data_IF_973782817037
#
_entry.id   IF_973782817037
#
_cell.length_a   1.000
_cell.length_b   1.000
_cell.length_c   1.000
_cell.angle_alpha   90.00
_cell.angle_beta   90.00
_cell.angle_gamma   90.00
#
_symmetry.space_group_name_H-M   'P 1'
#
loop_
_entity.id
_entity.type
_entity.pdbx_description
1 polymer ?
#
# COMPACT_ATOMS: atom_id res chain seq x y z
N UNK A 1 -13.66 -36.95 -3.75
CA UNK A 1 -13.42 -35.79 -5.25
C UNK A 1 -13.41 -34.27 -5.34
N UNK A 2 -14.14 -33.46 -4.60
CA UNK A 2 -13.91 -31.70 -4.64
C UNK A 2 -13.07 -31.81 -4.01
N UNK A 3 -12.30 -31.89 -3.01
CA UNK A 3 -11.21 -31.87 -2.25
C UNK A 3 -9.71 -31.92 -3.07
N UNK A 4 -9.68 -32.79 -3.69
CA UNK A 4 -8.64 -32.87 -4.59
C UNK A 4 -8.71 -31.72 -5.60
N UNK A 5 -10.41 -31.10 -6.17
CA UNK A 5 -10.23 -30.35 -7.19
C UNK A 5 -9.77 -28.91 -7.04
N UNK A 6 -10.17 -29.00 -5.89
CA UNK A 6 -9.87 -27.63 -5.01
C UNK A 6 -8.32 -27.47 -4.97
N UNK A 7 -7.35 -28.64 -4.25
CA UNK A 7 -6.18 -28.37 -4.36
C UNK A 7 -5.38 -28.40 -5.38
N UNK A 8 -5.88 -28.43 -6.74
CA UNK A 8 -5.25 -28.48 -7.40
C UNK A 8 -5.47 -26.92 -8.44
N UNK A 9 -6.55 -26.38 -7.82
CA UNK A 9 -6.22 -25.19 -8.76
C UNK A 9 -6.02 -24.03 -7.45
N UNK A 10 -5.68 -24.25 -6.35
CA UNK A 10 -4.71 -23.48 -5.38
C UNK A 10 -3.31 -23.69 -5.39
N UNK A 11 -2.89 -22.37 -5.92
CA UNK A 11 -1.50 -21.85 -5.77
C UNK A 11 -0.67 -21.40 -4.88
N UNK A 12 0.00 -21.88 -4.37
CA UNK A 12 0.88 -20.78 -2.95
C UNK A 12 1.80 -19.79 -3.37
N UNK A 13 1.27 -18.87 -2.57
CA UNK A 13 2.14 -17.45 -2.37
C UNK A 13 2.62 -17.04 -1.33
N UNK A 14 3.65 -15.86 -1.40
CA UNK A 14 4.58 -15.47 0.12
C UNK A 14 3.75 -15.04 1.08
N UNK A 15 1.60 -14.49 1.02
CA UNK A 15 1.22 -14.26 1.36
C UNK A 15 0.10 -15.10 1.56
N UNK A 16 -0.53 -16.17 1.21
CA UNK A 16 -1.23 -16.97 1.24
C UNK A 16 -1.79 -17.71 -0.10
N UNK A 17 -2.98 -17.65 -0.74
CA UNK A 17 -2.70 -18.12 -2.02
C UNK A 17 -3.52 -17.35 -3.42
N UNK A 18 -3.18 -18.11 -4.08
CA UNK A 18 -3.66 -17.28 -5.49
C UNK A 18 -4.98 -18.51 -6.86
N UNK A 19 -5.48 -18.12 -7.15
CA UNK A 19 -6.17 -19.15 -8.24
C UNK A 19 -6.57 -18.36 -9.43
N UNK A 20 -6.65 -19.20 -10.59
CA UNK A 20 -6.52 -18.21 -11.81
C UNK A 20 -8.08 -18.62 -11.90
N UNK A 21 -8.78 -17.15 -12.99
CA UNK A 21 -10.31 -16.91 -12.74
C UNK A 21 -10.50 -18.27 -13.86
N UNK A 22 -9.71 -18.45 -14.90
CA UNK A 22 -10.09 -19.30 -15.77
C UNK A 22 -10.62 -20.73 -15.41
N UNK A 23 -9.96 -21.43 -14.18
CA UNK A 23 -10.11 -22.91 -13.59
C UNK A 23 -11.28 -22.95 -12.90
N UNK A 24 -11.83 -21.63 -12.16
CA UNK A 24 -12.59 -21.35 -11.17
C UNK A 24 -13.90 -21.59 -12.24
N UNK A 25 -13.99 -20.60 -13.67
CA UNK A 25 -15.10 -20.97 -14.59
C UNK A 25 -15.37 -21.77 -15.01
N UNK A 26 -14.40 -23.04 -15.41
CA UNK A 26 -14.61 -24.22 -15.79
C UNK A 26 -14.95 -25.22 -14.64
N UNK A 27 -15.34 -24.69 -13.32
CA UNK A 27 -16.00 -25.78 -12.53
C UNK A 27 -17.41 -25.66 -12.94
N UNK A 28 -17.82 -26.73 -12.37
CA UNK A 28 -19.85 -26.82 -12.40
C UNK A 28 -20.43 -27.56 -11.80
N UNK A 29 -21.49 -27.34 -10.87
CA UNK A 29 -22.17 -26.17 -10.44
C UNK A 29 -20.81 -25.20 -9.76
N UNK A 30 -21.13 -24.01 -10.67
CA UNK A 30 -19.96 -22.69 -10.07
C UNK A 30 -20.14 -22.10 -8.25
N UNK A 31 -21.44 -21.95 -8.08
CA UNK A 31 -22.00 -21.38 -6.60
C UNK A 31 -21.38 -22.15 -5.78
N UNK A 32 -21.60 -23.83 -5.76
CA UNK A 32 -21.34 -24.70 -4.57
C UNK A 32 -19.87 -24.78 -4.25
N UNK A 33 -18.82 -24.60 -5.39
CA UNK A 33 -17.55 -24.57 -5.39
C UNK A 33 -17.07 -23.69 -4.89
N UNK A 34 -17.26 -22.34 -5.39
CA UNK A 34 -17.14 -21.24 -4.90
C UNK A 34 -17.38 -21.40 -3.40
N UNK A 35 -18.23 -21.66 -2.57
CA UNK A 35 -18.44 -21.69 -1.34
C UNK A 35 -17.16 -22.58 -0.34
N UNK A 36 -17.31 -24.08 -1.37
CA UNK A 36 -15.97 -24.66 -0.44
C UNK A 36 -14.43 -24.47 -0.43
N UNK A 37 -14.51 -23.77 -1.78
CA UNK A 37 -13.23 -22.40 -1.60
C UNK A 37 -12.86 -21.59 -0.73
N UNK A 38 -13.72 -20.71 -0.72
CA UNK A 38 -13.46 -19.86 -0.04
C UNK A 38 -14.15 -19.46 1.56
N UNK A 39 -15.05 -20.71 1.86
CA UNK A 39 -15.43 -20.49 2.73
C UNK A 39 -14.45 -20.83 4.24
N UNK A 40 -13.67 -21.68 3.90
CA UNK A 40 -12.76 -22.06 4.83
C UNK A 40 -11.66 -20.62 5.41
N UNK A 41 -11.65 -19.61 4.55
CA UNK A 41 -10.56 -18.55 4.54
C UNK A 41 -11.74 -17.39 5.26
N UNK A 42 -13.03 -17.78 6.03
CA UNK A 42 -14.50 -16.56 6.38
C UNK A 42 -14.73 -16.08 5.01
N UNK A 43 -15.04 -16.05 3.73
CA UNK A 43 -16.37 -16.04 2.46
C UNK A 43 -16.97 -16.64 2.90
N UNK A 44 -18.02 -16.14 2.94
CA UNK A 44 -19.70 -16.87 3.13
C UNK A 44 -20.82 -16.49 2.43
N UNK A 45 -20.67 -15.35 1.92
CA UNK A 45 -20.83 -14.63 0.96
C UNK A 45 -20.48 -15.13 -0.28
N UNK A 46 -21.41 -15.94 -0.70
CA UNK A 46 -20.74 -16.77 -2.03
C UNK A 46 -21.36 -15.83 -3.48
N UNK A 47 -22.52 -14.95 -3.08
CA UNK A 47 -23.07 -13.94 -4.27
C UNK A 47 -22.31 -12.75 -4.59
N UNK A 48 -21.77 -11.81 -2.83
CA UNK A 48 -20.80 -11.27 -3.78
C UNK A 48 -19.47 -11.96 -4.67
N UNK A 49 -19.44 -12.87 -4.64
CA UNK A 49 -17.95 -13.12 -5.10
C UNK A 49 -18.67 -13.54 -6.22
N UNK A 50 -19.54 -14.11 -6.49
CA UNK A 50 -19.83 -14.42 -8.00
C UNK A 50 -20.48 -13.36 -8.83
N UNK A 51 -20.85 -11.98 -8.28
CA UNK A 51 -20.90 -10.88 -9.07
C UNK A 51 -19.59 -10.21 -9.35
N UNK A 52 -18.90 -10.29 -8.44
CA UNK A 52 -17.36 -10.07 -9.05
C UNK A 52 -16.67 -10.56 -10.06
N UNK A 53 -17.06 -12.01 -10.24
CA UNK A 53 -16.87 -12.78 -11.33
C UNK A 53 -17.72 -12.50 -12.49
N UNK A 54 -18.60 -12.56 -12.80
CA UNK A 54 -19.47 -12.61 -13.85
C UNK A 54 -19.49 -10.66 -14.52
N UNK A 55 -19.19 -9.78 -13.21
CA UNK A 55 -18.91 -8.80 -13.96
C UNK A 55 -17.37 -8.43 -14.35
N UNK A 56 -16.58 -9.29 -14.02
CA UNK A 56 -15.03 -9.13 -14.67
C UNK A 56 -14.54 -7.87 -13.94
N UNK A 57 -14.77 -7.36 -12.62
CA UNK A 57 -14.22 -6.48 -11.72
C UNK A 57 -13.08 -6.61 -11.43
N UNK A 58 -11.74 -6.13 -12.04
CA UNK A 58 -10.62 -6.48 -11.23
C UNK A 58 -9.94 -5.12 -10.49
N UNK A 59 -9.33 -5.10 -9.48
CA UNK A 59 -9.09 -4.48 -8.43
C UNK A 59 -10.29 -4.72 -7.38
N UNK A 60 -11.53 -5.22 -7.38
CA UNK A 60 -12.22 -5.46 -6.39
C UNK A 60 -11.45 -6.25 -5.14
N UNK A 61 -11.72 -5.95 -4.10
CA UNK A 61 -11.57 -6.31 -2.73
C UNK A 61 -13.12 -6.75 -2.13
N UNK A 62 -12.90 -8.15 -1.11
CA UNK A 62 -13.44 -8.31 -0.31
C UNK A 62 -12.97 -8.79 0.93
N UNK A 63 -13.82 -8.64 1.82
CA UNK A 63 -12.89 -8.84 3.35
C UNK A 63 -13.73 -9.92 4.00
N UNK A 64 -13.04 -10.44 4.80
CA UNK A 64 -13.22 -11.41 5.98
C UNK A 64 -12.52 -11.01 7.01
N UNK A 65 -13.27 -11.53 8.57
CA UNK A 65 -12.18 -11.33 9.43
C UNK A 65 -10.77 -12.05 9.33
N UNK A 66 -10.40 -12.76 8.76
CA UNK A 66 -9.10 -13.69 8.47
C UNK A 66 -8.36 -13.13 7.42
N UNK A 67 -9.11 -13.16 6.44
CA UNK A 67 -8.56 -13.00 4.68
C UNK A 67 -9.13 -11.81 4.04
N UNK A 68 -8.51 -11.39 2.99
CA UNK A 68 -8.78 -10.88 2.07
C UNK A 68 -8.58 -11.27 0.81
N UNK A 69 -9.93 -11.10 -0.08
CA UNK A 69 -9.83 -11.28 -1.72
C UNK A 69 -9.50 -10.43 -2.34
N UNK A 70 -8.73 -10.44 -3.17
CA UNK A 70 -8.67 -9.50 -4.18
C UNK A 70 -8.44 -10.27 -5.25
N UNK A 71 -9.41 -9.21 -6.26
CA UNK A 71 -9.80 -9.82 -7.96
C UNK A 71 -8.87 -8.88 -8.76
N UNK A 72 -8.20 -9.69 -9.44
CA UNK A 72 -6.99 -9.23 -10.53
C UNK A 72 -7.71 -9.83 -11.64
N UNK A 73 -6.86 -9.27 -12.89
CA UNK A 73 -7.28 -9.82 -14.27
C UNK A 73 -7.54 -11.10 -14.98
N UNK A 74 -6.74 -11.88 -14.11
CA UNK A 74 -6.68 -13.24 -14.78
C UNK A 74 -6.24 -13.96 -13.47
N UNK A 75 -6.34 -13.86 -11.65
CA UNK A 75 -5.93 -14.31 -10.94
C UNK A 75 -7.18 -13.83 -9.44
N UNK A 76 -7.02 -14.61 -8.88
CA UNK A 76 -7.70 -14.07 -7.69
C UNK A 76 -6.60 -15.21 -6.25
N UNK A 77 -6.73 -13.27 -5.64
CA UNK A 77 -5.49 -13.89 -4.32
C UNK A 77 -6.36 -14.14 -2.96
N UNK A 78 -6.22 -14.67 -2.58
CA UNK A 78 -6.79 -14.74 -1.23
C UNK A 78 -5.22 -15.03 0.12
N UNK A 79 -5.06 -13.91 0.94
CA UNK A 79 -4.02 -13.08 1.80
C UNK A 79 -4.56 -13.17 2.98
N UNK A 80 -3.93 -13.74 4.17
CA UNK A 80 -4.30 -13.23 5.11
C UNK A 80 -4.08 -11.89 5.09
N UNK A 81 -5.29 -11.59 5.94
CA UNK A 81 -5.50 -10.35 6.89
C UNK A 81 -4.08 -10.50 8.03
N UNK A 82 -2.82 -10.25 7.43
CA UNK A 82 -1.95 -9.70 8.45
C UNK A 82 -2.38 -8.69 9.27
N UNK A 83 -2.58 -9.11 10.98
CA UNK A 83 -2.79 -7.90 11.47
C UNK A 83 -1.76 -6.86 11.13
N UNK A 84 -2.53 -5.83 10.65
CA UNK A 84 -1.19 -4.84 9.90
C UNK A 84 -1.06 -3.96 11.85
N UNK A 85 0.46 -4.64 12.32
CA UNK A 85 0.52 -3.69 13.47
C UNK A 85 0.77 -2.60 12.64
N UNK A 86 0.42 -1.85 13.17
CA UNK A 86 0.69 -0.26 12.72
C UNK A 86 2.11 -0.16 12.95
N UNK A 87 2.90 -0.46 12.51
CA UNK A 87 4.49 -0.21 12.36
C UNK A 87 4.83 0.67 12.47
N UNK A 88 4.50 1.79 13.05
CA UNK A 88 5.18 3.17 12.85
C UNK A 88 7.31 3.15 13.83
N UNK A 89 7.50 3.65 13.22
CA UNK A 89 9.25 3.58 13.40
C UNK A 89 9.47 5.13 13.60
N UNK A 90 10.27 5.73 14.52
CA UNK A 90 10.45 6.49 14.72
C UNK A 90 11.77 6.73 14.80
N UNK A 91 12.05 7.79 14.24
CA UNK A 91 13.62 8.67 13.04
C UNK A 91 13.84 10.03 14.60
N UNK A 92 14.65 9.50 15.33
CA UNK A 92 15.48 10.15 16.16
C UNK A 92 15.80 11.78 15.40
N UNK A 93 16.30 12.59 15.76
CA UNK A 93 17.06 13.44 15.48
C UNK A 93 18.35 13.28 14.59
N UNK A 94 19.28 12.65 15.55
CA UNK A 94 20.38 12.32 15.69
C UNK A 94 20.91 10.75 14.93
N UNK A 95 20.01 10.51 14.82
CA UNK A 95 19.47 8.86 13.63
C UNK A 95 19.86 9.45 11.98
N UNK A 96 21.21 8.90 11.38
CA UNK A 96 21.68 8.72 10.06
C UNK A 96 21.40 8.02 9.28
N UNK A 97 21.03 6.88 9.60
CA UNK A 97 20.61 5.84 8.66
C UNK A 97 19.54 4.96 9.70
N UNK A 98 18.28 4.66 8.84
CA UNK A 98 17.36 3.21 8.52
C UNK A 98 17.66 1.99 8.20
N UNK A 99 17.93 0.93 8.33
CA UNK A 99 17.86 -0.36 7.35
C UNK A 99 16.17 -1.02 7.33
N UNK A 100 15.49 -0.84 8.11
CA UNK A 100 14.62 -1.47 8.38
C UNK A 100 12.70 -0.46 8.48
N UNK A 101 11.90 -0.60 8.46
CA UNK A 101 11.32 -1.54 7.11
C UNK A 101 11.79 -1.15 6.17
N UNK A 102 12.35 -0.11 5.52
CA UNK A 102 12.65 0.47 3.98
C UNK A 102 14.50 1.29 4.68
N UNK A 103 15.00 0.76 3.35
CA UNK A 103 16.85 1.38 3.89
C UNK A 103 16.71 3.23 3.33
N UNK A 104 16.85 3.71 4.75
CA UNK A 104 16.73 5.29 4.07
C UNK A 104 17.94 6.00 4.83
N UNK A 105 18.72 6.81 4.35
CA UNK A 105 19.39 7.28 4.86
C UNK A 105 19.24 9.02 5.20
N UNK A 106 19.72 9.68 5.76
CA UNK A 106 19.45 10.96 6.51
C UNK A 106 20.80 11.96 6.50
N UNK A 107 20.23 13.21 5.94
CA UNK A 107 21.98 13.95 6.29
C UNK A 107 21.48 15.27 6.39
N UNK A 108 22.57 16.20 7.05
CA UNK A 108 21.79 17.19 7.12
C UNK A 108 22.95 18.27 6.67
N UNK A 109 22.75 19.83 6.07
CA UNK A 109 23.24 20.24 5.42
C UNK A 109 22.88 21.60 5.74
N UNK A 110 23.96 22.45 5.86
CA UNK A 110 23.63 24.38 5.78
C UNK A 110 23.96 24.60 4.28
N UNK A 111 24.51 23.90 3.93
CA UNK A 111 24.36 24.19 2.21
C UNK A 111 23.32 23.70 1.37
N UNK A 112 22.38 24.76 0.55
CA UNK A 112 21.00 24.58 -0.28
C UNK A 112 21.48 24.08 -1.45
N UNK A 113 21.30 22.39 -1.67
CA UNK A 113 21.66 21.75 -3.10
C UNK A 113 20.30 20.98 -3.14
N UNK A 114 19.69 21.41 -3.93
CA UNK A 114 18.38 20.57 -4.03
C UNK A 114 18.65 19.57 -5.03
N UNK A 115 18.67 18.37 -4.85
CA UNK A 115 18.60 16.92 -6.03
C UNK A 115 17.28 16.74 -6.38
N UNK A 116 16.96 17.04 -7.52
CA UNK A 116 15.81 16.71 -8.10
C UNK A 116 15.56 15.07 -7.87
N UNK A 117 16.21 14.26 -7.84
CA UNK A 117 16.15 12.37 -8.15
C UNK A 117 14.82 12.01 -7.14
N UNK A 118 14.21 11.55 -7.82
CA UNK A 118 13.05 10.56 -6.79
C UNK A 118 13.10 9.97 -5.38
N UNK A 119 14.25 9.29 -5.48
CA UNK A 119 14.32 8.53 -4.07
C UNK A 119 15.52 9.90 -3.09
N UNK A 120 15.27 10.74 -3.80
CA UNK A 120 15.69 12.06 -2.91
C UNK A 120 14.96 13.01 -2.13
N UNK A 121 14.54 13.10 -1.11
CA UNK A 121 13.84 14.55 -0.30
C UNK A 121 14.45 15.00 0.01
N UNK A 122 14.44 16.71 -0.35
CA UNK A 122 15.15 17.63 -0.02
C UNK A 122 13.97 18.92 1.20
N UNK A 123 14.39 18.43 2.63
CA UNK A 123 13.15 19.11 3.68
C UNK A 123 14.20 20.47 4.14
N UNK A 124 12.77 21.57 4.36
CA UNK A 124 13.38 22.81 5.40
C UNK A 124 13.34 22.27 6.57
N UNK A 125 14.85 21.86 7.08
CA UNK A 125 15.12 21.39 8.24
C UNK A 125 14.33 21.97 9.95
N UNK A 126 13.98 23.48 9.61
CA UNK A 126 13.69 23.66 10.99
C UNK A 126 11.64 23.65 11.22
N UNK A 127 11.57 23.26 9.62
CA UNK A 127 9.55 22.78 9.84
C UNK A 127 9.54 21.51 10.13
N UNK A 128 10.70 20.78 10.33
CA UNK A 128 10.21 19.25 11.34
C UNK A 128 10.32 19.28 12.51
N UNK A 129 8.94 18.40 12.86
CA UNK A 129 9.00 18.14 14.00
C UNK A 129 9.62 16.33 14.94
N UNK A 130 10.62 16.25 15.18
CA UNK A 130 10.87 15.21 15.89
C UNK A 130 10.37 14.44 17.14
N UNK A 131 10.31 13.42 16.95
CA UNK A 131 10.74 12.18 16.23
C UNK A 131 10.04 12.14 14.76
N UNK A 132 10.53 11.95 13.73
CA UNK A 132 10.01 11.67 12.52
C UNK A 132 9.40 10.26 12.34
N UNK A 133 8.26 10.11 11.77
CA UNK A 133 7.61 8.72 11.60
C UNK A 133 7.61 8.04 10.79
N UNK A 134 7.95 7.48 10.88
CA UNK A 134 7.98 5.80 8.67
C UNK A 134 6.82 5.00 9.37
N UNK A 135 5.80 5.29 8.68
CA UNK A 135 4.54 4.29 8.61
C UNK A 135 4.07 3.63 7.32
N UNK A 136 2.76 2.56 6.82
CA UNK A 136 2.40 2.28 6.15
C UNK A 136 1.57 4.15 5.85
N UNK A 137 0.88 3.92 4.54
CA UNK A 137 -0.10 4.68 4.48
C UNK A 137 -1.39 4.09 4.62
N UNK A 138 -2.12 5.13 5.11
CA UNK A 138 -3.94 4.84 5.31
C UNK A 138 -4.88 5.26 4.80
N UNK A 139 -6.17 4.12 4.49
CA UNK A 139 -7.28 4.94 3.76
C UNK A 139 -7.92 6.75 5.03
N UNK A 140 -7.80 7.63 3.70
CA UNK A 140 -7.67 8.95 4.69
C UNK A 140 -7.08 9.66 4.34
N UNK A 141 -5.81 9.13 4.66
CA UNK A 141 -4.53 10.11 4.39
C UNK A 141 -4.64 10.83 3.24
N UNK A 142 -4.05 12.60 3.61
CA UNK A 142 -3.67 13.33 2.87
C UNK A 142 -2.87 14.33 2.46
N UNK A 143 -2.09 14.64 1.43
CA UNK A 143 -1.18 15.21 1.69
C UNK A 143 -1.17 16.70 0.82
N UNK A 144 -0.11 17.70 0.73
CA UNK A 144 -0.22 18.34 0.20
C UNK A 144 1.36 18.45 -1.33
N UNK A 145 0.71 17.92 -2.52
CA UNK A 145 1.69 17.69 -2.95
C UNK A 145 2.85 18.77 -3.58
N UNK A 146 4.25 18.55 -3.61
CA UNK A 146 4.94 19.48 -4.11
C UNK A 146 4.44 20.32 -5.45
N UNK A 147 4.35 21.38 -5.65
CA UNK A 147 3.76 22.53 -6.48
C UNK A 147 2.26 22.52 -6.42
N UNK A 148 2.08 22.36 -5.37
CA UNK A 148 0.23 21.89 -5.69
C UNK A 148 -0.35 23.16 -4.38
N UNK A 149 -1.14 23.92 -4.16
CA UNK A 149 -1.55 24.48 -2.82
C UNK A 149 -3.02 24.49 -2.26
N UNK A 150 -3.05 22.86 -2.29
CA UNK A 150 -4.44 21.99 -1.78
C UNK A 150 -4.08 20.45 -1.44
N UNK A 151 -4.78 19.87 -0.52
CA UNK A 151 -4.27 18.97 0.07
C UNK A 151 -4.88 17.81 -1.13
N UNK A 152 -4.90 16.71 -1.28
CA UNK A 152 -5.19 15.59 -2.35
C UNK A 152 -5.05 14.15 -1.18
N UNK A 153 -5.82 13.54 -1.44
CA UNK A 153 -6.25 12.60 -1.00
C UNK A 153 -4.57 11.67 -1.49
N UNK A 154 -4.49 10.81 -0.67
CA UNK A 154 -3.15 9.56 -1.55
C UNK A 154 -3.53 8.49 -2.05
N UNK A 155 -5.02 8.15 -1.98
CA UNK A 155 -5.90 7.27 -2.83
C UNK A 155 -5.58 7.22 -4.39
N UNK A 156 -6.10 9.15 -4.11
CA UNK A 156 -5.81 9.89 -5.85
C UNK A 156 -4.83 10.27 -6.62
N UNK A 157 -3.79 10.30 -5.33
CA UNK A 157 -2.06 11.01 -6.48
C UNK A 157 -2.01 9.32 -6.49
N UNK A 158 -1.92 8.50 -6.17
CA UNK A 158 -1.70 6.68 -6.55
C UNK A 158 -2.59 6.55 -7.78
N UNK A 159 -3.83 7.17 -8.06
CA UNK A 159 -4.93 7.09 -9.29
C UNK A 159 -4.32 7.47 -10.21
N UNK A 160 -3.70 8.34 -9.89
CA UNK A 160 -2.72 9.48 -11.12
C UNK A 160 -1.46 9.40 -11.18
N UNK A 161 -0.70 8.48 -10.43
CA UNK A 161 0.64 8.20 -10.91
C UNK A 161 0.62 6.79 -11.47
N UNK A 162 -0.74 5.98 -11.78
CA UNK A 162 -1.01 4.56 -12.32
C UNK A 162 -0.58 3.43 -11.50
N UNK A 163 -0.54 3.89 -10.48
CA UNK A 163 0.33 3.23 -8.99
C UNK A 163 -0.73 1.75 -9.11
N UNK A 164 -0.27 0.63 -8.97
CA UNK A 164 -0.75 -0.88 -8.97
C UNK A 164 -1.52 -1.05 -7.32
N UNK A 165 -2.04 -2.13 -7.26
CA UNK A 165 -3.30 -2.29 -6.16
C UNK A 165 -1.62 -2.45 -5.16
N UNK A 166 -0.97 -3.50 -5.39
CA UNK A 166 0.12 -4.44 -4.69
C UNK A 166 1.71 -2.99 -4.87
N UNK A 167 1.88 -2.25 -5.66
CA UNK A 167 2.88 -1.33 -5.21
C UNK A 167 2.51 -0.54 -4.25
N UNK A 168 0.90 -0.16 -4.53
CA UNK A 168 0.32 0.74 -3.48
C UNK A 168 0.77 0.38 -1.77
N UNK A 169 0.32 -1.04 -1.27
CA UNK A 169 0.43 -1.78 -0.25
C UNK A 169 1.97 -1.77 0.33
N UNK A 170 2.92 -1.51 -0.67
CA UNK A 170 4.47 -1.10 -0.35
C UNK A 170 5.13 -0.04 0.05
N UNK A 171 4.05 0.89 -0.29
CA UNK A 171 4.42 2.56 -0.05
C UNK A 171 4.86 3.14 1.60
N UNK A 172 5.66 3.73 1.56
CA UNK A 172 6.24 3.71 3.05
C UNK A 172 5.71 5.74 3.22
N UNK A 173 5.23 6.21 4.07
CA UNK A 173 5.19 7.79 4.11
C UNK A 173 6.25 7.86 5.73
N UNK A 174 6.88 9.10 5.27
CA UNK A 174 7.71 9.53 6.21
C UNK A 174 6.83 10.73 6.98
N UNK A 175 6.60 10.93 8.27
CA UNK A 175 5.77 11.81 8.93
C UNK A 175 6.38 12.51 9.84
N UNK A 176 6.17 14.29 9.87
CA UNK A 176 6.39 14.78 11.18
C UNK A 176 5.09 15.54 11.97
N UNK A 177 4.97 14.89 13.28
CA UNK A 177 4.01 14.45 13.90
C UNK A 177 2.86 13.84 12.84
N UNK A 178 1.91 14.92 12.73
CA UNK A 178 0.46 13.83 12.14
C UNK A 178 0.66 14.39 10.60
N UNK A 179 1.70 15.21 10.52
CA UNK A 179 1.51 15.50 8.75
C UNK A 179 2.20 14.66 8.29
N UNK A 180 2.33 14.22 6.82
CA UNK A 180 2.95 13.51 6.03
C UNK A 180 3.44 14.61 4.87
N UNK A 181 5.19 14.45 5.37
CA UNK A 181 6.27 14.92 4.67
C UNK A 181 6.73 14.48 3.40
N UNK A 182 6.99 13.25 3.48
CA UNK A 182 7.07 12.59 1.97
C UNK A 182 6.23 11.16 1.78
N UNK A 183 5.81 10.98 0.48
CA UNK A 183 5.21 9.56 -0.06
C UNK A 183 7.01 8.97 -0.54
N UNK A 184 7.00 8.13 0.53
CA UNK A 184 8.64 7.76 -0.05
C UNK A 184 9.05 7.44 -1.49
N UNK A 185 9.95 7.97 -2.11
CA UNK A 185 10.16 7.27 -3.43
C UNK A 185 9.35 7.85 -4.53
N UNK A 186 8.31 8.68 -4.03
CA UNK A 186 7.14 9.07 -5.14
C UNK A 186 7.36 10.87 -4.98
N UNK A 187 6.80 11.36 -3.86
CA UNK A 187 6.78 13.37 -4.02
C UNK A 187 6.67 13.64 -2.38
N UNK A 188 7.31 14.52 -2.04
CA UNK A 188 7.33 15.20 -1.12
C UNK A 188 6.35 16.36 -0.82
N UNK A 189 5.98 16.76 0.17
CA UNK A 189 4.94 17.47 0.46
C UNK A 189 5.50 19.01 0.45
N UNK A 190 4.79 20.21 -0.13
CA UNK A 190 4.81 21.33 -0.44
C UNK A 190 5.22 22.23 0.78
N UNK A 191 4.78 22.08 1.75
CA UNK A 191 4.87 23.11 3.04
C UNK A 191 5.91 22.37 3.76
N UNK A 192 6.86 21.26 3.19
CA UNK A 192 8.53 20.95 4.02
C UNK A 192 9.30 21.50 3.06
N UNK A 193 9.01 21.97 1.94
CA UNK A 193 9.84 22.21 0.90
C UNK A 193 11.12 23.14 1.43
N UNK A 194 12.56 22.91 0.55
CA UNK A 194 13.45 23.56 0.77
C UNK A 194 12.95 24.92 -0.12
N UNK A 195 12.95 26.48 0.63
CA UNK A 195 12.76 27.64 0.03
C UNK A 195 14.38 28.56 0.20
N UNK A 196 14.06 30.05 -0.14
CA UNK A 196 14.77 30.93 -0.29
C UNK A 196 15.53 31.17 0.92
N UNK A 197 14.42 31.34 2.16
CA UNK A 197 14.37 31.27 3.54
C UNK A 197 14.93 30.37 4.53
N UNK A 198 15.41 28.67 3.51
CA UNK A 198 15.74 27.55 3.99
C UNK A 198 17.23 27.72 4.92
N UNK A 199 17.76 27.84 5.93
CA UNK A 199 18.90 27.83 6.66
C UNK A 199 19.78 26.50 6.83
N UNK A 200 18.84 25.39 6.71
CA UNK A 200 19.16 24.12 7.05
C UNK A 200 18.35 23.19 6.56
N UNK A 201 19.06 22.22 5.42
CA UNK A 201 18.24 21.04 4.91
C UNK A 201 18.60 19.93 5.59
#
# INVERSE_FOLDING_TARGET
VVDNAINDILENTARGFKIQIKKINSLSPLKPYLYEIFSPYGFTDVESIYDVLECAISGKKILSNSHTLLFDREYIFIENIEKKDKEEFQVSKDLSNIKHPIKINFLSSESILINKEKNIACFDFDMLNFPLKIRKWQSGDKFCPLGMNSFKKLSDFFIDIKLDVFSKEKVFLLCSGMKIIWVIGYRIDDRFKVTSKTKKM
#
